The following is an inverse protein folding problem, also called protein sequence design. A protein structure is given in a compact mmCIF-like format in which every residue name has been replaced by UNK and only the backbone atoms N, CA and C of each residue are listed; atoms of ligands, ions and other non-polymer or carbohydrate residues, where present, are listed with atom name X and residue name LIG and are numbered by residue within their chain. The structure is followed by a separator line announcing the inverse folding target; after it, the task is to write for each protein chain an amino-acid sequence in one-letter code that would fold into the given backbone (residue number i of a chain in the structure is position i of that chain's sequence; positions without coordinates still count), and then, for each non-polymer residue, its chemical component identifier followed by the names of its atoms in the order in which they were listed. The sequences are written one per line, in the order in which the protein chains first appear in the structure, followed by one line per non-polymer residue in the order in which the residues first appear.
data_IF_478241840363
#
_entry.id   IF_478241840363
#
_cell.length_a   1.000
_cell.length_b   1.000
_cell.length_c   1.000
_cell.angle_alpha   90.00
_cell.angle_beta   90.00
_cell.angle_gamma   90.00
#
_symmetry.space_group_name_H-M   'P 1'
#
loop_
_entity.id
_entity.type
_entity.pdbx_description
1 polymer ?
#
# COMPACT_ATOMS: atom_id res chain seq x y z
N UNK A 1 7.45 -30.99 -13.05
CA UNK A 1 7.44 -30.93 -11.52
C UNK A 1 8.88 -31.19 -10.78
N UNK A 2 9.12 -30.91 -9.34
CA UNK A 2 10.08 -31.03 -8.83
C UNK A 2 10.25 -32.57 -8.06
N UNK A 3 11.49 -33.20 -8.66
CA UNK A 3 11.81 -34.29 -7.88
C UNK A 3 12.80 -34.60 -6.57
N UNK A 4 11.97 -34.85 -5.23
CA UNK A 4 12.02 -34.73 -3.89
C UNK A 4 13.26 -36.11 -3.99
N UNK A 5 13.79 -36.72 -4.34
CA UNK A 5 14.88 -37.68 -4.42
C UNK A 5 16.11 -36.87 -4.20
N UNK A 6 15.83 -35.67 -4.64
CA UNK A 6 16.78 -34.54 -4.74
C UNK A 6 16.86 -33.67 -3.13
N UNK A 7 16.28 -33.83 -2.51
CA UNK A 7 16.14 -33.53 -1.49
C UNK A 7 15.29 -32.42 -1.27
N UNK A 8 16.05 -31.52 -0.12
CA UNK A 8 14.50 -30.31 -0.22
C UNK A 8 15.22 -28.73 -0.84
N UNK A 9 15.20 -28.41 -1.91
CA UNK A 9 15.44 -26.89 -2.14
C UNK A 9 14.36 -26.35 -2.98
N UNK A 10 13.95 -24.98 -2.01
CA UNK A 10 12.86 -23.67 -2.03
C UNK A 10 13.20 -23.32 -3.23
N UNK A 11 14.40 -23.21 -4.05
CA UNK A 11 14.59 -21.91 -4.64
C UNK A 11 14.18 -23.04 -6.07
N UNK A 12 14.90 -24.44 -6.33
CA UNK A 12 14.35 -25.19 -6.94
C UNK A 12 12.60 -25.72 -7.37
N UNK A 13 11.63 -26.02 -6.09
CA UNK A 13 10.76 -25.94 -5.85
C UNK A 13 10.11 -24.88 -6.83
N UNK A 14 10.39 -23.61 -6.41
CA UNK A 14 9.63 -22.68 -6.52
C UNK A 14 9.96 -22.04 -8.85
N UNK A 15 10.76 -22.57 -8.95
CA UNK A 15 11.82 -22.93 -10.35
C UNK A 15 10.84 -23.68 -11.22
N UNK A 16 10.18 -24.96 -10.89
CA UNK A 16 9.75 -26.19 -11.20
C UNK A 16 8.48 -25.68 -11.20
N UNK A 17 7.81 -24.60 -10.79
CA UNK A 17 6.43 -24.25 -10.92
C UNK A 17 5.94 -23.92 -12.35
N UNK A 18 6.82 -23.00 -12.96
CA UNK A 18 6.57 -23.06 -14.77
C UNK A 18 6.12 -24.21 -15.56
N UNK A 19 7.13 -25.52 -14.91
CA UNK A 19 6.55 -26.76 -15.65
C UNK A 19 5.88 -27.53 -14.70
N UNK A 20 5.25 -27.20 -14.00
CA UNK A 20 3.95 -27.91 -13.27
C UNK A 20 2.68 -28.30 -13.55
N UNK A 21 2.12 -26.89 -14.07
CA UNK A 21 1.07 -27.02 -14.43
C UNK A 21 -0.24 -26.49 -13.69
N UNK A 22 -1.26 -26.03 -14.23
CA UNK A 22 -2.21 -25.33 -13.58
C UNK A 22 -1.90 -24.03 -12.97
N UNK A 23 -2.25 -23.26 -11.84
CA UNK A 23 -2.17 -22.20 -11.07
C UNK A 23 -0.63 -21.79 -10.99
N UNK A 24 -0.02 -23.29 -10.48
CA UNK A 24 1.73 -23.58 -10.43
C UNK A 24 2.36 -22.81 -11.71
N UNK A 25 1.93 -22.97 -12.90
CA UNK A 25 2.72 -22.20 -13.82
C UNK A 25 2.45 -20.93 -13.83
N UNK A 26 1.26 -20.09 -13.97
CA UNK A 26 0.88 -19.23 -13.59
C UNK A 26 1.86 -17.83 -12.48
N UNK A 27 1.80 -18.91 -11.50
CA UNK A 27 3.01 -18.33 -10.54
C UNK A 27 4.63 -18.49 -11.05
N UNK A 28 4.74 -19.50 -11.74
CA UNK A 28 5.98 -19.42 -12.26
C UNK A 28 6.28 -17.97 -13.06
N UNK A 29 5.54 -17.91 -14.14
CA UNK A 29 5.23 -16.84 -15.19
C UNK A 29 4.64 -15.52 -14.60
N UNK A 30 4.42 -15.34 -13.77
CA UNK A 30 4.22 -14.15 -13.12
C UNK A 30 6.27 -14.14 -11.83
N UNK A 31 6.31 -14.65 -11.74
CA UNK A 31 7.76 -14.59 -11.24
C UNK A 31 8.69 -14.19 -12.18
N UNK A 32 8.86 -14.91 -13.49
CA UNK A 32 9.64 -14.51 -14.42
C UNK A 32 9.12 -13.11 -15.00
N UNK A 33 7.51 -12.30 -14.86
CA UNK A 33 7.31 -11.07 -15.70
C UNK A 33 7.86 -9.76 -14.54
N UNK A 34 7.85 -10.15 -13.54
CA UNK A 34 8.42 -8.85 -12.31
C UNK A 34 9.72 -8.88 -11.86
N UNK A 35 10.61 -10.26 -12.88
CA UNK A 35 12.15 -10.30 -12.36
C UNK A 35 12.88 -9.30 -13.85
N UNK A 36 11.51 -9.79 -14.82
CA UNK A 36 11.74 -8.48 -16.24
C UNK A 36 11.44 -7.18 -16.27
N UNK A 37 10.38 -6.76 -15.24
CA UNK A 37 9.77 -5.39 -14.96
C UNK A 37 11.44 -5.01 -14.05
N UNK A 38 12.12 -5.73 -13.32
CA UNK A 38 13.00 -4.96 -12.26
C UNK A 38 14.20 -5.32 -13.21
N UNK A 39 14.62 -5.74 -14.36
CA UNK A 39 15.57 -6.00 -15.05
C UNK A 39 16.09 -5.18 -16.16
N UNK A 40 14.50 -4.75 -16.37
CA UNK A 40 14.20 -3.92 -17.91
C UNK A 40 14.58 -2.81 -18.26
N UNK A 41 15.46 -2.20 -19.00
CA UNK A 41 15.87 -0.53 -19.46
C UNK A 41 15.70 -0.37 -20.70
N UNK A 42 15.71 1.10 -20.74
CA UNK A 42 15.15 1.23 -22.30
C UNK A 42 16.75 1.25 -23.21
N UNK A 43 17.67 0.68 -22.91
CA UNK A 43 18.76 0.19 -23.89
C UNK A 43 18.50 -0.55 -24.55
N UNK A 44 17.43 -2.14 -23.44
CA UNK A 44 17.12 -3.36 -24.12
C UNK A 44 16.18 -2.51 -25.33
N UNK A 45 15.44 -2.19 -25.62
CA UNK A 45 14.57 -1.39 -26.81
C UNK A 45 15.59 -0.90 -27.88
N UNK A 46 14.88 -1.12 -29.12
CA UNK A 46 15.90 -0.93 -30.24
C UNK A 46 15.51 1.01 -30.30
N UNK A 47 16.27 1.58 -31.11
CA UNK A 47 15.95 2.97 -30.96
C UNK A 47 15.46 3.51 -32.21
N UNK A 48 14.12 4.33 -32.34
CA UNK A 48 13.43 4.41 -33.10
C UNK A 48 13.23 5.60 -33.85
N UNK A 49 12.84 6.19 -34.92
CA UNK A 49 12.83 7.70 -35.37
C UNK A 49 12.36 9.13 -34.81
N UNK A 50 11.34 8.69 -34.22
CA UNK A 50 10.68 9.30 -33.53
C UNK A 50 11.46 9.53 -31.69
N UNK A 51 12.58 8.85 -31.74
CA UNK A 51 13.47 9.62 -30.19
C UNK A 51 13.70 10.55 -30.78
N UNK A 52 13.34 11.18 -29.29
CA UNK A 52 14.58 12.51 -29.11
C UNK A 52 16.27 12.73 -29.28
N UNK A 53 16.53 13.24 -29.59
CA UNK A 53 18.04 13.03 -28.94
C UNK A 53 18.78 12.97 -27.59
N UNK A 54 17.91 13.42 -26.81
CA UNK A 54 18.26 13.12 -25.50
C UNK A 54 18.27 11.18 -25.60
N UNK A 55 17.05 10.41 -25.64
CA UNK A 55 16.67 9.02 -25.81
C UNK A 55 17.47 8.58 -26.80
N UNK A 56 18.21 8.90 -27.87
CA UNK A 56 19.19 8.58 -28.33
C UNK A 56 20.57 8.20 -27.68
N UNK A 57 20.80 8.69 -26.83
CA UNK A 57 22.47 8.24 -25.79
C UNK A 57 21.66 7.58 -24.72
N UNK A 58 23.01 6.69 -24.99
CA UNK A 58 23.12 5.26 -24.45
C UNK A 58 23.11 5.58 -22.74
N UNK A 59 23.47 6.22 -22.37
CA UNK A 59 23.64 7.08 -21.01
C UNK A 59 22.29 7.06 -20.51
N UNK A 60 21.38 8.09 -21.09
CA UNK A 60 19.98 8.13 -20.82
C UNK A 60 19.38 6.69 -20.78
N UNK A 61 19.16 6.23 -21.97
CA UNK A 61 18.54 4.68 -21.94
C UNK A 61 19.26 3.79 -20.78
N UNK A 62 19.88 3.90 -20.65
CA UNK A 62 20.24 2.57 -19.14
C UNK A 62 20.44 3.13 -17.64
N UNK A 63 19.80 4.56 -17.87
CA UNK A 63 19.17 4.82 -16.62
C UNK A 63 17.55 5.19 -16.57
N UNK A 64 17.24 4.96 -17.50
CA UNK A 64 15.54 4.65 -17.81
C UNK A 64 15.36 3.45 -17.07
N UNK A 65 14.11 3.05 -16.31
CA UNK A 65 13.78 1.67 -15.69
C UNK A 65 12.64 1.86 -15.67
N UNK A 66 11.78 0.60 -16.09
CA UNK A 66 10.20 0.25 -15.80
C UNK A 66 9.66 1.29 -14.74
N UNK A 67 8.83 1.89 -14.95
CA UNK A 67 7.91 2.60 -13.57
C UNK A 67 6.69 1.34 -13.40
N UNK A 68 6.93 1.03 -12.18
CA UNK A 68 6.22 0.38 -11.82
C UNK A 68 5.14 0.45 -10.45
N UNK A 69 3.58 0.03 -11.39
CA UNK A 69 2.42 0.27 -10.24
C UNK A 69 2.07 -0.55 -9.63
N UNK A 70 2.05 -0.69 -8.43
CA UNK A 70 1.97 -1.47 -7.40
C UNK A 70 0.18 -1.15 -6.95
N UNK A 71 -0.65 -2.42 -6.93
CA UNK A 71 -1.85 -2.02 -6.82
C UNK A 71 -2.86 -3.50 -5.75
N UNK A 72 -3.00 -2.84 -4.17
CA UNK A 72 -3.60 -3.92 -3.84
C UNK A 72 -4.86 -3.02 -2.85
N UNK A 73 -5.60 -4.05 -2.28
CA UNK A 73 -6.69 -4.06 -1.74
C UNK A 73 -6.60 -3.78 0.06
N UNK A 74 -7.73 -3.33 0.30
CA UNK A 74 -7.05 -2.88 1.69
C UNK A 74 -6.94 -4.25 2.53
N UNK A 75 -8.05 -5.28 2.29
CA UNK A 75 -7.55 -6.72 3.07
C UNK A 75 -6.16 -7.32 3.15
N UNK A 76 -5.12 -7.04 1.93
CA UNK A 76 -3.73 -7.19 2.58
C UNK A 76 -2.85 -6.56 3.00
N UNK A 77 -3.22 -5.24 3.70
CA UNK A 77 -2.52 -4.28 4.38
C UNK A 77 -3.18 -4.89 5.53
N UNK A 78 -4.84 -5.14 6.09
CA UNK A 78 -4.84 -6.12 7.15
C UNK A 78 -4.01 -7.35 7.55
N UNK A 79 -3.60 -8.37 6.79
CA UNK A 79 -3.38 -9.12 6.50
C UNK A 79 -1.73 -8.97 7.16
N UNK A 80 -0.54 -10.52 7.14
CA UNK A 80 1.03 -9.92 7.42
C UNK A 80 1.81 -9.45 5.84
N UNK A 81 0.92 -9.13 4.85
CA UNK A 81 1.51 -9.41 3.81
C UNK A 81 1.51 -7.70 3.85
N UNK A 82 0.89 -6.78 4.69
CA UNK A 82 1.96 -5.31 4.89
C UNK A 82 3.16 -5.12 4.92
N UNK A 83 3.95 -6.49 5.27
CA UNK A 83 5.63 -6.60 5.89
C UNK A 83 6.27 -6.40 4.66
N UNK A 84 5.12 -7.00 3.65
CA UNK A 84 6.18 -7.68 1.94
C UNK A 84 6.00 -5.99 1.58
N UNK A 85 4.75 -5.53 1.26
CA UNK A 85 4.82 -4.19 0.60
C UNK A 85 5.58 -3.25 1.16
N UNK A 86 5.35 -2.92 2.78
CA UNK A 86 6.47 -2.40 3.42
C UNK A 86 7.81 -2.34 3.03
N UNK A 87 8.44 -3.75 2.58
CA UNK A 87 9.82 -3.67 2.30
C UNK A 87 10.23 -3.61 0.81
N UNK A 88 9.17 -3.74 -0.04
CA UNK A 88 9.32 -3.23 -1.53
C UNK A 88 8.78 -1.57 -1.34
N UNK A 89 8.12 -0.86 -0.49
CA UNK A 89 7.86 0.68 -0.89
C UNK A 89 9.51 1.25 0.35
N UNK A 90 9.95 0.47 1.41
CA UNK A 90 11.21 1.08 1.83
C UNK A 90 12.25 1.31 0.84
N UNK A 91 12.59 -0.23 -0.26
CA UNK A 91 13.80 -0.40 -0.77
C UNK A 91 13.57 0.11 -2.29
N UNK A 92 12.42 0.92 -2.70
CA UNK A 92 12.41 1.75 -4.11
C UNK A 92 12.61 0.53 -4.96
N UNK A 93 11.54 -0.54 -4.78
CA UNK A 93 10.94 -1.64 -5.61
C UNK A 93 10.05 -1.25 -6.85
N UNK A 94 8.98 -0.05 -6.46
CA UNK A 94 8.25 0.58 -6.61
C UNK A 94 8.14 1.66 -7.08
N UNK A 95 7.12 2.15 -7.85
CA UNK A 95 6.91 3.47 -8.41
C UNK A 95 5.84 4.18 -8.01
N UNK A 96 5.23 3.99 -7.94
CA UNK A 96 3.54 4.12 -7.52
C UNK A 96 2.68 3.11 -7.01
N UNK A 97 1.99 3.51 -5.78
CA UNK A 97 1.31 2.78 -5.53
C UNK A 97 -0.33 3.27 -5.51
N UNK A 98 -1.61 2.64 -5.82
CA UNK A 98 -2.57 2.47 -5.80
C UNK A 98 -3.71 1.24 -5.14
N UNK A 99 -4.43 1.83 -3.63
CA UNK A 99 -4.97 0.72 -2.79
C UNK A 99 -6.68 1.96 -2.43
N UNK A 100 -7.42 0.74 -1.75
CA UNK A 100 -8.38 1.59 -0.99
C UNK A 100 -8.08 2.32 0.36
N UNK A 101 -9.20 3.02 1.17
CA UNK A 101 -9.16 3.55 2.14
C UNK A 101 -8.26 2.39 3.29
N UNK A 102 -9.49 1.50 3.59
CA UNK A 102 -8.83 0.36 4.42
C UNK A 102 -7.13 -0.13 4.12
N UNK A 103 -6.61 0.32 2.88
CA UNK A 103 -5.06 -0.55 2.67
C UNK A 103 -4.42 0.99 3.61
N UNK A 104 -4.70 2.43 3.35
CA UNK A 104 -4.11 3.27 4.11
C UNK A 104 -4.78 3.15 5.62
N UNK A 105 -5.41 3.27 5.58
CA UNK A 105 -6.09 3.40 7.67
C UNK A 105 -5.56 1.70 8.65
N UNK A 106 -5.52 0.82 7.69
CA UNK A 106 -5.23 -0.04 8.40
C UNK A 106 -3.35 -0.18 8.85
N UNK A 107 -2.69 0.12 7.46
CA UNK A 107 -1.27 0.29 8.12
C UNK A 107 -1.25 1.30 9.06
N UNK A 108 -1.86 2.98 9.26
CA UNK A 108 -1.55 3.47 10.41
C UNK A 108 -2.25 2.98 12.17
N UNK A 109 -3.16 2.54 11.78
CA UNK A 109 -3.91 1.57 13.06
C UNK A 109 -2.92 0.59 13.52
N UNK A 110 -2.18 -0.24 12.62
CA UNK A 110 -1.02 -1.32 12.99
C UNK A 110 0.13 -0.49 13.44
N UNK A 111 0.28 0.41 13.64
CA UNK A 111 1.43 1.17 14.37
C UNK A 111 0.95 1.78 15.85
N UNK A 112 -0.56 2.01 16.23
CA UNK A 112 -0.68 1.92 17.37
C UNK A 112 -1.63 1.18 18.22
N UNK A 113 -1.84 0.00 17.35
CA UNK A 113 -2.22 -1.05 17.69
C UNK A 113 -2.41 -2.58 17.28
N UNK A 114 -2.34 -3.60 17.56
CA UNK A 114 -2.08 -5.00 16.75
C UNK A 114 -3.55 -5.50 16.69
N UNK A 115 -3.66 -6.23 15.33
CA UNK A 115 -4.68 -6.73 14.90
C UNK A 115 -3.88 -7.94 14.85
N UNK A 116 -5.43 -9.07 15.32
CA UNK A 116 -5.20 -10.55 16.03
C UNK A 116 -5.77 -11.64 15.21
N UNK A 117 -5.81 -12.67 15.27
CA UNK A 117 -5.95 -13.88 13.99
C UNK A 117 -7.22 -14.30 14.80
N UNK A 118 -7.89 -14.73 13.91
CA UNK A 118 -9.76 -15.65 14.40
C UNK A 118 -10.15 -16.19 13.43
N UNK A 119 -11.04 -16.28 13.10
CA UNK A 119 -11.89 -17.17 12.39
C UNK A 119 -12.79 -16.69 11.57
N UNK A 120 -13.13 -17.22 10.09
CA UNK A 120 -14.49 -16.53 9.43
C UNK A 120 -15.28 -17.22 9.77
N UNK A 121 -15.61 -18.56 10.79
CA UNK A 121 -16.91 -18.84 11.36
C UNK A 121 -17.67 -17.44 12.57
N UNK A 122 -16.58 -17.10 13.25
CA UNK A 122 -17.06 -16.16 14.96
C UNK A 122 -18.42 -15.56 14.10
N UNK A 123 -19.56 -15.70 15.36
CA UNK A 123 -20.97 -14.92 15.00
C UNK A 123 -20.53 -13.27 15.10
N UNK A 124 -21.32 -12.63 14.35
CA UNK A 124 -21.43 -11.45 14.34
C UNK A 124 -21.77 -10.27 15.62
N UNK A 125 -22.75 -11.18 15.85
CA UNK A 125 -23.80 -10.70 16.71
C UNK A 125 -22.46 -10.48 18.30
N UNK A 126 -22.02 -12.11 18.47
CA UNK A 126 -20.76 -11.90 19.74
C UNK A 126 -19.56 -10.97 19.93
N UNK A 127 -19.03 -11.00 18.50
CA UNK A 127 -18.19 -9.98 18.36
C UNK A 127 -18.35 -8.75 18.62
N UNK A 128 -19.58 -8.00 18.11
CA UNK A 128 -19.77 -6.48 18.58
C UNK A 128 -20.43 -6.41 19.93
N UNK A 129 -20.81 -7.33 20.79
CA UNK A 129 -21.35 -7.40 22.12
C UNK A 129 -19.66 -7.15 22.45
N UNK A 130 -18.89 -7.34 22.35
CA UNK A 130 -17.18 -7.43 22.40
C UNK A 130 -16.44 -6.04 21.68
N UNK A 131 -17.13 -5.89 21.43
CA UNK A 131 -16.37 -4.60 20.41
C UNK A 131 -15.56 -5.09 19.00
N UNK A 132 -15.19 -6.58 18.93
CA UNK A 132 -14.86 -6.82 18.15
C UNK A 132 -15.25 -6.63 16.75
N UNK A 133 -14.57 -5.76 15.70
CA UNK A 133 -14.18 -5.92 14.02
C UNK A 133 -13.77 -7.06 13.01
N UNK A 134 -14.61 -7.81 12.41
CA UNK A 134 -13.61 -9.03 12.00
C UNK A 134 -13.37 -8.76 10.37
N UNK A 135 -12.31 -9.10 10.09
CA UNK A 135 -11.81 -8.64 8.45
C UNK A 135 -11.48 -10.42 7.93
N UNK A 136 -12.32 -11.27 7.47
CA UNK A 136 -12.28 -12.60 7.55
C UNK A 136 -11.93 -13.27 8.77
N UNK A 137 -10.37 -13.74 8.79
CA UNK A 137 -10.10 -14.61 9.69
C UNK A 137 -9.12 -13.88 10.91
N UNK A 138 -9.44 -12.34 10.65
CA UNK A 138 -8.36 -11.66 11.52
C UNK A 138 -9.94 -10.86 12.54
N UNK A 139 -9.33 -10.18 13.42
CA UNK A 139 -9.90 -9.63 14.45
C UNK A 139 -9.09 -8.18 14.80
N UNK A 140 -10.07 -7.02 14.98
CA UNK A 140 -9.63 -5.85 14.89
C UNK A 140 -10.26 -5.10 16.19
N UNK A 141 -9.88 -4.99 17.18
CA UNK A 141 -10.85 -4.76 18.67
C UNK A 141 -11.10 -3.29 18.04
N UNK A 142 -12.51 -2.51 18.55
CA UNK A 142 -12.77 -1.55 18.01
C UNK A 142 -12.00 -0.23 19.06
N UNK A 143 -11.35 -0.32 20.20
CA UNK A 143 -10.31 0.14 20.88
C UNK A 143 -9.15 0.93 19.69
N UNK A 144 -8.74 0.24 18.92
CA UNK A 144 -7.73 0.38 17.77
C UNK A 144 -8.39 1.42 17.07
N UNK A 145 -9.75 1.97 16.30
CA UNK A 145 -10.07 3.16 15.89
C UNK A 145 -10.46 3.87 16.84
N UNK A 146 -10.66 3.80 18.46
CA UNK A 146 -10.28 4.97 19.52
C UNK A 146 -9.29 5.81 19.17
N UNK A 147 -8.28 4.76 19.32
CA UNK A 147 -6.55 4.99 19.20
C UNK A 147 -6.41 6.07 17.61
N UNK A 148 -7.19 5.73 16.54
CA UNK A 148 -7.09 6.40 15.54
C UNK A 148 -7.86 7.43 15.42
N UNK A 149 -8.57 7.90 16.06
CA UNK A 149 -9.37 9.11 15.94
C UNK A 149 -8.58 9.95 17.40
N UNK A 150 -8.21 9.43 18.17
CA UNK A 150 -7.05 9.96 18.79
C UNK A 150 -5.70 10.65 18.42
N UNK A 151 -5.09 10.44 17.44
CA UNK A 151 -4.37 10.66 16.72
C UNK A 151 -4.79 11.33 15.55
N UNK A 152 -5.75 11.10 14.57
CA UNK A 152 -5.66 11.73 13.45
C UNK A 152 -6.18 13.13 13.51
N UNK A 153 -7.26 13.46 14.23
CA UNK A 153 -8.28 14.56 14.71
C UNK A 153 -7.79 15.68 14.51
N UNK A 154 -6.01 15.92 15.50
CA UNK A 154 -5.53 17.02 15.46
C UNK A 154 -4.79 17.23 14.52
N UNK A 155 -4.60 16.01 13.68
CA UNK A 155 -3.47 16.24 11.99
C UNK A 155 -4.71 17.19 11.26
N UNK A 156 -5.88 16.82 11.03
CA UNK A 156 -6.87 17.31 10.33
C UNK A 156 -7.11 18.65 10.73
N UNK A 157 -6.87 19.15 12.14
CA UNK A 157 -7.15 20.64 12.54
C UNK A 157 -6.27 21.52 12.05
N UNK A 158 -5.00 20.79 11.54
CA UNK A 158 -3.79 21.35 11.54
C UNK A 158 -3.78 21.84 9.82
N UNK A 159 -4.31 20.55 8.77
CA UNK A 159 -4.61 20.28 7.46
C UNK A 159 -5.41 21.59 7.24
N UNK A 160 -6.65 21.60 8.42
CA UNK A 160 -7.57 22.77 7.59
C UNK A 160 -6.88 24.17 8.10
N UNK A 161 -6.13 24.40 8.97
CA UNK A 161 -6.01 25.63 9.23
C UNK A 161 -5.21 26.10 8.15
N UNK A 162 -3.83 24.88 7.68
CA UNK A 162 -2.76 25.45 6.22
C UNK A 162 -3.97 25.39 5.34
N UNK A 163 -4.92 24.43 4.74
CA UNK A 163 -5.81 25.15 3.58
C UNK A 163 -6.48 26.60 4.31
N UNK A 164 -6.67 27.07 5.10
CA UNK A 164 -7.21 28.51 5.40
C UNK A 164 -6.07 29.16 5.04
N UNK A 165 -5.20 29.04 5.45
CA UNK A 165 -4.10 30.05 6.20
C UNK A 165 -2.67 30.07 4.62
N UNK A 166 -2.70 29.05 4.06
CA UNK A 166 -1.59 28.87 3.22
C UNK A 166 -2.24 28.03 1.70
N UNK A 167 -3.15 28.70 2.00
CA UNK A 167 -4.11 28.13 0.86
C UNK A 167 -3.77 26.87 0.50
N UNK A 168 -3.50 25.80 0.72
CA UNK A 168 -2.91 24.36 0.80
C UNK A 168 -4.54 23.66 -0.23
N UNK A 169 -4.50 23.31 -1.68
CA UNK A 169 -5.04 21.85 -2.03
C UNK A 169 -5.00 20.90 -1.58
N UNK A 170 -5.64 20.18 -0.72
CA UNK A 170 -5.30 18.57 -0.58
C UNK A 170 -6.23 17.59 -1.12
N UNK A 171 -5.59 16.80 -1.64
CA UNK A 171 -5.90 15.58 -2.43
C UNK A 171 -5.48 14.11 -1.78
N UNK A 172 -6.40 13.45 -2.05
CA UNK A 172 -6.09 12.04 -1.49
C UNK A 172 -4.72 11.64 -1.14
N UNK A 173 -3.75 11.86 -2.15
CA UNK A 173 -2.52 11.76 -2.07
C UNK A 173 -1.68 12.19 -1.35
N UNK A 174 -2.02 13.39 -1.35
CA UNK A 174 -1.12 14.35 -0.36
C UNK A 174 -1.52 14.31 1.30
N UNK A 175 -2.87 14.13 1.08
CA UNK A 175 -3.46 13.56 2.54
C UNK A 175 -2.62 12.22 2.97
N UNK A 176 -2.66 11.38 2.26
CA UNK A 176 -1.57 10.04 2.76
C UNK A 176 0.09 9.86 2.85
N UNK A 177 0.30 11.25 2.27
CA UNK A 177 1.76 11.52 1.91
C UNK A 177 1.62 12.34 3.79
N UNK A 178 1.17 12.70 3.68
CA UNK A 178 0.81 13.85 5.29
C UNK A 178 0.50 12.82 6.43
N UNK A 179 -0.10 11.74 6.45
CA UNK A 179 0.14 10.79 7.32
C UNK A 179 0.67 9.85 7.58
N UNK A 180 1.47 9.28 6.20
CA UNK A 180 2.62 8.62 6.51
C UNK A 180 3.70 9.51 7.04
N UNK A 181 3.59 11.13 7.22
CA UNK A 181 4.99 11.53 7.69
C UNK A 181 4.48 11.79 9.10
N UNK A 182 3.29 12.24 9.94
CA UNK A 182 2.97 11.85 10.69
C UNK A 182 3.14 10.67 11.69
N UNK A 183 2.74 9.62 10.85
CA UNK A 183 3.24 8.30 11.90
C UNK A 183 4.08 7.96 12.59
N UNK A 184 5.35 8.75 10.96
CA UNK A 184 6.72 8.57 12.01
C UNK A 184 7.10 7.30 12.63
N UNK A 185 7.00 5.90 12.05
CA UNK A 185 7.11 5.08 12.43
C UNK A 185 7.57 3.90 11.17
N UNK A 186 8.58 3.43 11.15
CA UNK A 186 9.48 2.62 10.47
C UNK A 186 8.87 1.12 10.00
N UNK A 187 7.75 0.67 10.60
CA UNK A 187 6.90 -0.72 10.24
C UNK A 187 5.72 0.08 9.29
N UNK A 188 5.16 1.60 9.09
CA UNK A 188 4.71 1.55 8.22
C UNK A 188 4.97 1.78 6.83
N UNK A 189 4.13 1.04 5.31
CA UNK A 189 4.59 1.15 4.45
C UNK A 189 4.48 2.94 3.97
N UNK A 190 3.37 3.21 4.21
CA UNK A 190 3.01 4.61 4.02
C UNK A 190 4.38 5.72 4.66
N UNK A 191 5.18 5.85 5.86
CA UNK A 191 5.94 6.44 6.35
C UNK A 191 7.21 6.20 5.26
N UNK A 192 6.96 4.96 4.60
CA UNK A 192 8.47 4.90 3.62
C UNK A 192 8.03 5.49 2.39
N UNK A 193 6.80 5.27 1.83
CA UNK A 193 6.04 5.69 0.71
C UNK A 193 6.29 7.39 0.78
N UNK A 194 6.16 7.60 2.19
CA UNK A 194 6.69 9.49 2.09
C UNK A 194 7.87 9.82 2.23
N UNK A 195 9.00 8.77 2.83
CA UNK A 195 10.32 8.98 2.58
C UNK A 195 11.14 8.60 1.27
N UNK A 196 10.36 7.99 0.77
CA UNK A 196 10.98 7.93 -1.02
C UNK A 196 10.53 8.25 -2.13
N UNK A 197 9.21 9.71 -1.69
CA UNK A 197 8.53 10.48 -2.45
C UNK A 197 8.06 9.45 -3.53
N UNK A 198 7.41 8.46 -3.09
CA UNK A 198 7.11 7.50 -3.97
C UNK A 198 5.03 8.02 -3.43
N UNK A 199 4.06 8.24 -4.69
CA UNK A 199 3.02 8.72 -4.95
C UNK A 199 2.04 7.52 -4.39
N UNK A 200 1.00 7.73 -3.27
CA UNK A 200 -0.09 6.82 -2.82
C UNK A 200 -1.62 7.14 -3.34
N UNK A 201 -2.19 6.91 -4.25
CA UNK A 201 -3.27 7.29 -5.03
C UNK A 201 -4.44 6.24 -4.47
N UNK A 202 -6.11 6.69 -3.91
CA UNK A 202 -6.84 6.23 -3.34
C UNK A 202 -7.72 7.33 -3.54
N UNK A 203 -8.31 7.08 -4.58
CA UNK A 203 -9.63 8.12 -5.43
C UNK A 203 -10.75 8.08 -3.85
N UNK A 204 -11.27 6.81 -3.89
CA UNK A 204 -12.30 6.25 -2.95
C UNK A 204 -11.65 6.82 -0.98
N UNK A 205 -10.69 8.03 -0.60
CA UNK A 205 -10.38 7.96 0.53
C UNK A 205 -11.40 8.17 1.56
N UNK A 206 -12.38 8.34 1.68
CA UNK A 206 -13.56 8.35 2.55
C UNK A 206 -14.61 6.97 2.53
N UNK A 207 -14.05 6.13 2.08
CA UNK A 207 -15.04 4.97 2.09
C UNK A 207 -14.20 4.31 2.92
N UNK A 208 -14.30 4.48 4.45
CA UNK A 208 -13.60 3.62 5.51
C UNK A 208 -13.44 4.51 7.21
N UNK A 209 -12.94 4.15 7.80
CA UNK A 209 -12.45 4.62 9.42
C UNK A 209 -12.25 6.13 9.14
N UNK A 210 -11.31 5.93 8.32
CA UNK A 210 -10.43 7.35 7.48
C UNK A 210 -12.00 9.06 7.57
N UNK A 211 -13.02 7.88 6.77
CA UNK A 211 -14.13 8.82 5.95
C UNK A 211 -14.86 9.34 7.66
N UNK A 212 -14.78 8.00 7.85
CA UNK A 212 -15.47 8.27 9.52
C UNK A 212 -15.26 9.69 10.34
N UNK A 213 -13.34 9.65 10.46
CA UNK A 213 -13.02 10.65 11.02
C UNK A 213 -13.00 11.91 10.38
N UNK A 214 -13.18 12.35 9.10
CA UNK A 214 -13.34 13.23 8.72
C UNK A 214 -14.59 13.65 8.42
N UNK A 215 -15.67 12.60 8.83
CA UNK A 215 -16.90 13.16 8.78
C UNK A 215 -17.01 14.02 10.15
N UNK A 216 -16.72 13.21 10.93
CA UNK A 216 -16.53 13.45 12.58
C UNK A 216 -15.86 15.06 13.00
N UNK A 217 -15.28 14.99 12.35
CA UNK A 217 -14.12 16.48 12.38
C UNK A 217 -14.93 17.12 11.60
N UNK A 218 -15.76 17.04 10.63
CA UNK A 218 -16.34 17.99 9.80
C UNK A 218 -17.51 18.83 10.64
N UNK A 219 -17.92 18.60 11.59
CA UNK A 219 -19.16 19.02 12.42
C UNK A 219 -18.65 19.88 13.62
N UNK A 220 -17.30 19.63 14.23
CA UNK A 220 -15.98 20.56 14.92
C UNK A 220 -15.96 21.57 14.50
N UNK A 221 -14.94 21.24 13.31
CA UNK A 221 -14.01 22.24 12.51
C UNK A 221 -14.41 22.14 10.56
N UNK A 222 -15.40 22.69 10.62
CA UNK A 222 -15.89 22.60 9.12
C UNK A 222 -15.18 23.63 7.96
N UNK A 223 -15.40 22.81 7.06
CA UNK A 223 -14.70 23.23 5.49
C UNK A 223 -13.07 22.49 5.20
N UNK A 224 -12.58 21.79 5.84
CA UNK A 224 -11.82 20.14 5.26
C UNK A 224 -12.13 19.72 4.26
N UNK A 225 -11.58 20.38 2.26
CA UNK A 225 -11.57 20.20 1.61
C UNK A 225 -10.56 19.01 0.88
N UNK A 226 -11.42 17.93 0.40
CA UNK A 226 -10.40 17.26 -0.43
C UNK A 226 -10.84 16.76 -2.04
N UNK A 227 -9.90 17.00 -2.81
CA UNK A 227 -10.64 17.38 -4.21
C UNK A 227 -9.87 15.89 -4.90
N UNK A 228 -10.60 15.34 -5.58
CA UNK A 228 -9.87 14.07 -6.10
C UNK A 228 -10.12 14.17 -7.71
#
# INVERSE_FOLDING_TARGET
GYDFNNGIDYSQILKSMVSTGFQASNLGDAIETVNQMLDWRLSHEQVTEDCSEEEKSLTYRESVRCKIFLGFTSNLISSGVRDIIRYLVQHHMVDVIVTTTGGIEEDLIKCLANTFKGEFSFPGAELRTKGLNRIGNLLVPNDNYCKFEDWIIPIFDEMLEEQKTKNVLWTPSKVIARLGKEINNESSYLYWAYKNDIPVFCPGLTDGSLGDMLYFHSFRNPGLIVDV
#
